data_IF_370775445085
#
_entry.id   IF_370775445085
#
_cell.length_a   1.000
_cell.length_b   1.000
_cell.length_c   1.000
_cell.angle_alpha   90.00
_cell.angle_beta   90.00
_cell.angle_gamma   90.00
#
_symmetry.space_group_name_H-M   'P 1'
#
loop_
_entity.id
_entity.type
_entity.pdbx_description
1 polymer ?
#
# COMPACT_ATOMS: atom_id res chain seq x y z
N UNK A 1 -5.58 6.32 1.97
CA UNK A 1 -4.66 5.23 2.67
C UNK A 1 -3.46 5.27 3.09
N UNK A 2 -3.47 4.80 4.11
CA UNK A 2 -1.60 5.13 5.41
C UNK A 2 -0.98 3.95 4.96
N UNK A 3 0.30 3.95 4.48
CA UNK A 3 1.52 3.47 4.18
C UNK A 3 2.51 4.13 4.52
N UNK A 4 3.81 2.91 5.05
CA UNK A 4 4.58 3.46 5.43
C UNK A 4 5.85 2.39 5.43
N UNK A 5 7.01 2.52 5.21
CA UNK A 5 8.76 1.69 5.04
C UNK A 5 8.57 0.42 6.26
N UNK A 6 8.94 -0.59 6.05
CA UNK A 6 9.12 -1.40 6.91
C UNK A 6 10.23 -2.45 7.23
N UNK A 7 10.58 -3.25 7.45
CA UNK A 7 11.86 -4.56 7.47
C UNK A 7 10.81 -5.65 8.16
N UNK A 8 10.78 -6.39 6.71
CA UNK A 8 9.88 -7.88 6.80
C UNK A 8 10.70 -8.82 6.49
N UNK A 9 10.66 -9.81 7.28
CA UNK A 9 12.08 -11.13 7.38
C UNK A 9 13.35 -10.35 6.33
N UNK A 10 13.55 -9.72 7.09
CA UNK A 10 15.02 -9.21 6.34
C UNK A 10 15.01 -8.38 5.16
N UNK A 11 13.81 -8.09 4.30
CA UNK A 11 13.53 -7.93 3.39
C UNK A 11 12.78 -6.32 3.65
N UNK A 12 13.09 -4.97 2.66
CA UNK A 12 12.51 -3.73 2.66
C UNK A 12 11.11 -3.90 1.97
N UNK A 13 10.09 -3.64 3.05
CA UNK A 13 8.53 -3.84 2.52
C UNK A 13 7.71 -2.59 2.86
N UNK A 14 6.74 -2.76 2.34
CA UNK A 14 5.86 -1.33 2.60
C UNK A 14 4.56 -2.52 3.79
N UNK A 15 4.59 -1.07 4.83
CA UNK A 15 3.34 -1.58 5.48
C UNK A 15 2.27 -0.70 5.28
N UNK A 16 0.98 -1.51 5.52
CA UNK A 16 -0.18 -0.68 5.05
C UNK A 16 -0.86 -1.18 6.22
N UNK A 17 -2.26 -0.26 6.90
CA UNK A 17 -2.56 0.00 8.19
C UNK A 17 -4.27 0.39 7.33
N UNK A 18 -4.72 -1.03 7.95
CA UNK A 18 -6.49 -0.62 7.79
C UNK A 18 -6.91 -0.73 9.58
N UNK A 19 -7.46 0.79 9.92
CA UNK A 19 -7.95 0.92 11.04
C UNK A 19 -9.46 1.34 11.37
N UNK A 20 -10.21 1.25 10.79
CA UNK A 20 -11.53 1.66 10.37
C UNK A 20 -12.63 0.53 10.19
N UNK A 21 -13.04 0.57 11.32
CA UNK A 21 -14.36 -0.26 11.16
C UNK A 21 -15.23 -0.02 10.08
N UNK A 22 -15.57 0.74 9.58
CA UNK A 22 -16.14 1.36 8.27
C UNK A 22 -15.41 1.37 7.10
N UNK A 23 -13.96 0.49 7.21
CA UNK A 23 -13.46 0.57 5.97
C UNK A 23 -14.23 -0.73 5.53
N UNK A 24 -14.39 -0.82 3.69
CA UNK A 24 -14.97 -1.58 2.67
C UNK A 24 -14.04 -1.94 2.08
N UNK A 25 -14.25 -3.67 0.75
CA UNK A 25 -13.55 -3.94 -0.05
C UNK A 25 -13.61 -2.57 -1.01
N UNK A 26 -14.27 -2.25 -1.58
CA UNK A 26 -13.97 -0.75 -2.45
C UNK A 26 -12.92 -0.10 -1.90
N UNK A 27 -12.82 0.69 -0.72
CA UNK A 27 -11.93 1.54 -0.34
C UNK A 27 -10.73 0.61 -0.77
N UNK A 28 -10.46 -0.37 -0.29
CA UNK A 28 -9.55 -1.29 -0.81
C UNK A 28 -8.89 -1.47 -1.75
N UNK A 29 -9.54 -1.96 -2.90
CA UNK A 29 -9.25 -1.96 -4.05
C UNK A 29 -8.87 -0.49 -4.71
N UNK A 30 -9.32 1.19 -3.97
CA UNK A 30 -9.45 2.07 -4.65
C UNK A 30 -7.59 2.32 -3.77
N UNK A 31 -7.52 2.07 -3.13
CA UNK A 31 -6.35 2.11 -2.71
C UNK A 31 -5.10 1.51 -2.66
N UNK A 32 -5.64 -0.01 -3.44
CA UNK A 32 -4.46 -0.62 -4.07
C UNK A 32 -4.18 -0.30 -5.11
N UNK A 33 -5.15 0.04 -6.30
CA UNK A 33 -5.27 0.92 -7.27
C UNK A 33 -4.65 1.52 -7.78
N UNK A 34 -4.67 2.78 -6.48
CA UNK A 34 -3.68 3.73 -6.56
C UNK A 34 -2.26 3.86 -5.95
N UNK A 35 -1.85 2.61 -5.41
CA UNK A 35 -0.12 2.01 -4.80
C UNK A 35 0.18 1.60 -6.21
N UNK A 36 -0.26 0.84 -6.90
CA UNK A 36 -0.07 0.53 -8.27
C UNK A 36 0.19 1.51 -9.14
N UNK A 37 -0.30 2.24 -9.30
CA UNK A 37 -0.09 2.92 -10.24
C UNK A 37 1.02 4.03 -10.09
N UNK A 38 1.10 4.76 -8.59
CA UNK A 38 1.92 4.86 -8.56
C UNK A 38 3.67 4.52 -8.35
N UNK A 39 3.78 2.69 -8.47
CA UNK A 39 4.76 1.79 -8.53
C UNK A 39 4.76 1.82 -10.24
N UNK A 40 4.02 1.89 -10.67
CA UNK A 40 4.45 1.49 -12.11
C UNK A 40 5.23 2.90 -12.51
N UNK A 41 5.01 4.29 -12.20
CA UNK A 41 5.46 5.77 -12.36
C UNK A 41 6.84 6.10 -12.16
N UNK A 42 7.49 5.16 -10.83
CA UNK A 42 9.12 5.27 -10.69
C UNK A 42 9.31 4.48 -11.51
N UNK A 43 10.50 4.69 -12.38
CA UNK A 43 11.27 3.86 -12.94
C UNK A 43 12.19 2.95 -12.38
N UNK A 44 11.82 2.11 -12.49
CA UNK A 44 12.96 0.45 -11.96
C UNK A 44 14.38 0.68 -12.40
N UNK A 45 15.31 0.97 -11.38
CA UNK A 45 16.71 1.02 -11.61
C UNK A 45 17.58 0.00 -11.99
#
# INVERSE_FOLDING_TARGET
CWCGGTVWQGQTAMRISVSSWATTEADVELSLAAMLRAAREVPND
#
